data_IF_388048574167
#
_entry.id   IF_388048574167
#
_cell.length_a   1.000
_cell.length_b   1.000
_cell.length_c   1.000
_cell.angle_alpha   90.00
_cell.angle_beta   90.00
_cell.angle_gamma   90.00
#
_symmetry.space_group_name_H-M   'P 1'
#
loop_
_entity.id
_entity.type
_entity.pdbx_description
1 polymer ?
#
# COMPACT_ATOMS: atom_id res chain seq x y z
N UNK A 1 -33.79 -13.54 2.36
CA UNK A 1 -33.25 -12.83 3.20
C UNK A 1 -31.80 -13.39 3.58
N UNK A 2 -30.60 -12.67 2.87
CA UNK A 2 -29.65 -13.14 3.10
C UNK A 2 -29.19 -12.24 4.33
N UNK A 3 -28.37 -12.63 5.68
CA UNK A 3 -27.79 -11.92 6.74
C UNK A 3 -27.17 -10.92 6.53
N UNK A 4 -27.57 -9.61 6.18
CA UNK A 4 -26.80 -8.40 6.67
C UNK A 4 -25.93 -7.90 7.69
N UNK A 5 -26.03 -8.81 8.66
CA UNK A 5 -24.87 -8.83 10.12
C UNK A 5 -23.69 -9.02 10.07
N UNK A 6 -23.60 -9.64 9.13
CA UNK A 6 -22.24 -10.44 9.79
C UNK A 6 -21.26 -9.38 8.52
N UNK A 7 -19.85 -8.38 8.94
CA UNK A 7 -18.98 -8.39 8.02
C UNK A 7 -18.05 -9.12 8.45
N UNK A 8 -17.90 -9.26 7.30
CA UNK A 8 -16.69 -10.53 6.58
C UNK A 8 -15.71 -9.77 6.94
N UNK A 9 -14.65 -10.30 8.39
CA UNK A 9 -13.76 -10.11 8.70
C UNK A 9 -12.46 -9.92 7.70
N UNK A 10 -11.96 -8.75 7.11
CA UNK A 10 -11.58 -8.77 5.93
C UNK A 10 -10.30 -7.73 6.55
N UNK A 11 -9.35 -7.86 5.26
CA UNK A 11 -7.95 -7.16 5.51
C UNK A 11 -7.54 -6.19 4.46
N UNK A 12 -7.45 -4.98 4.69
CA UNK A 12 -6.98 -3.97 3.82
C UNK A 12 -5.28 -3.83 3.91
N UNK A 13 -4.97 -3.68 2.81
CA UNK A 13 -3.48 -2.37 2.53
C UNK A 13 -3.82 -1.52 1.65
N UNK A 14 -3.75 -0.31 2.64
CA UNK A 14 -3.29 0.80 2.14
C UNK A 14 -2.60 1.26 0.95
N UNK A 15 -2.52 1.67 0.55
CA UNK A 15 -1.43 1.93 -0.67
C UNK A 15 -1.49 3.22 -1.50
N UNK A 16 -1.75 4.00 -0.30
CA UNK A 16 -2.52 6.16 -0.97
C UNK A 16 -0.90 6.45 -1.06
N UNK A 17 -0.90 8.06 -1.51
CA UNK A 17 0.23 8.92 -1.87
C UNK A 17 0.67 8.76 -0.55
N UNK A 18 -0.36 9.41 0.45
CA UNK A 18 0.20 9.83 1.90
C UNK A 18 0.19 8.67 2.92
N UNK A 19 -0.26 7.24 2.79
CA UNK A 19 -0.23 6.35 3.85
C UNK A 19 0.20 5.08 3.05
N UNK A 20 0.91 4.23 3.38
CA UNK A 20 0.96 2.90 3.61
C UNK A 20 0.72 1.48 4.48
N UNK A 21 -0.52 1.10 4.35
CA UNK A 21 -0.33 0.18 5.91
C UNK A 21 -1.14 -1.00 5.82
N UNK A 22 -0.80 -1.91 6.52
CA UNK A 22 -1.62 -2.93 6.77
C UNK A 22 -2.37 -3.35 7.93
N UNK A 23 -3.84 -3.50 7.72
CA UNK A 23 -4.95 -3.59 8.51
C UNK A 23 -5.57 -4.68 8.73
N UNK A 24 -5.69 -5.07 10.00
CA UNK A 24 -6.95 -5.95 10.11
C UNK A 24 -8.26 -5.34 10.19
N UNK A 25 -9.46 -5.59 9.12
CA UNK A 25 -10.96 -5.05 9.69
C UNK A 25 -11.76 -6.03 10.41
N UNK A 26 -11.61 -6.00 11.73
CA UNK A 26 -12.90 -6.61 12.36
C UNK A 26 -14.56 -6.08 12.55
N UNK A 27 -14.58 -5.02 11.90
CA UNK A 27 -15.82 -3.93 11.55
C UNK A 27 -15.59 -2.34 11.20
N UNK A 28 -17.14 -2.05 11.15
CA UNK A 28 -16.74 -0.48 10.94
C UNK A 28 -16.06 0.24 11.89
N UNK A 29 -14.98 0.91 12.11
CA UNK A 29 -14.58 1.56 13.20
C UNK A 29 -13.60 0.81 13.95
N UNK A 30 -13.47 -0.42 14.15
CA UNK A 30 -12.74 -1.42 14.48
C UNK A 30 -11.59 -1.89 13.84
N UNK A 31 -10.49 -1.71 13.70
CA UNK A 31 -9.77 -1.89 12.64
C UNK A 31 -8.18 -2.07 13.85
N UNK A 32 -7.12 -3.03 13.34
CA UNK A 32 -5.85 -3.26 13.99
C UNK A 32 -4.95 -3.03 12.75
N UNK A 33 -3.80 -2.48 13.53
CA UNK A 33 -2.95 -2.08 12.52
C UNK A 33 -1.62 -3.61 12.61
N UNK A 34 -0.91 -3.78 11.80
CA UNK A 34 -0.46 -5.03 11.45
C UNK A 34 0.72 -4.68 11.10
N UNK A 35 0.91 -3.44 10.27
CA UNK A 35 1.90 -2.73 9.79
C UNK A 35 1.92 -1.51 9.05
N UNK A 36 3.01 -0.82 9.24
CA UNK A 36 3.07 0.55 8.46
C UNK A 36 4.50 1.15 7.59
N UNK A 37 4.13 2.04 6.83
CA UNK A 37 5.70 2.52 6.48
C UNK A 37 6.15 3.26 7.85
N UNK A 38 7.39 3.40 7.66
CA UNK A 38 7.75 4.25 8.87
C UNK A 38 8.72 5.59 8.49
N UNK A 39 8.56 5.53 7.33
CA UNK A 39 9.19 6.39 6.78
C UNK A 39 8.45 7.15 5.36
N UNK A 40 8.65 7.03 4.30
CA UNK A 40 8.03 7.16 2.91
C UNK A 40 7.17 6.56 2.75
N UNK A 41 5.40 7.03 2.32
CA UNK A 41 4.83 6.36 1.79
C UNK A 41 4.96 6.05 0.64
N UNK A 42 4.32 4.80 -0.36
CA UNK A 42 4.33 4.16 -1.08
C UNK A 42 4.34 5.15 -2.94
N UNK A 43 3.19 5.79 -2.82
CA UNK A 43 2.52 6.42 -3.57
C UNK A 43 3.64 7.42 -3.76
N UNK A 44 4.06 8.45 -2.33
CA UNK A 44 5.33 9.10 -2.58
C UNK A 44 6.86 9.07 -3.01
N UNK A 45 7.26 7.29 -2.59
CA UNK A 45 8.11 6.54 -3.47
C UNK A 45 7.82 6.95 -4.72
N UNK A 46 7.20 6.63 -5.57
CA UNK A 46 6.95 6.46 -6.59
C UNK A 46 7.38 8.08 -7.40
N UNK A 47 6.09 8.89 -6.75
CA UNK A 47 6.00 10.28 -7.22
C UNK A 47 7.65 11.01 -6.81
N UNK A 48 8.29 10.39 -5.82
CA UNK A 48 9.85 10.76 -5.98
C UNK A 48 10.63 10.26 -6.75
N UNK A 49 10.50 9.28 -7.17
CA UNK A 49 11.56 8.41 -7.78
C UNK A 49 11.47 9.04 -9.61
N UNK A 50 9.63 9.28 -10.03
CA UNK A 50 9.43 10.26 -11.19
C UNK A 50 10.60 11.32 -11.54
N UNK A 51 10.33 12.28 -10.12
CA UNK A 51 10.56 13.48 -10.50
C UNK A 51 12.38 13.13 -10.73
N UNK A 52 13.03 12.45 -9.77
CA UNK A 52 14.23 12.20 -10.51
C UNK A 52 14.83 11.70 -11.60
N UNK A 53 13.69 11.65 -12.18
CA UNK A 53 14.37 10.53 -13.48
C UNK A 53 13.88 11.65 -14.35
N UNK A 54 13.04 13.20 -14.38
CA UNK A 54 12.82 14.18 -14.64
C UNK A 54 11.52 13.79 -15.40
N UNK A 55 10.59 13.44 -14.76
CA UNK A 55 8.87 12.46 -15.10
C UNK A 55 7.94 13.86 -14.38
N UNK A 56 6.98 14.03 -14.84
CA UNK A 56 5.88 14.99 -14.20
C UNK A 56 4.88 14.48 -13.03
N UNK A 57 4.38 14.86 -12.63
CA UNK A 57 3.20 14.56 -11.67
C UNK A 57 2.19 14.54 -12.69
N UNK A 58 1.34 13.30 -12.64
CA UNK A 58 1.42 12.09 -11.58
C UNK A 58 2.55 11.25 -11.66
N UNK A 59 3.51 10.89 -11.03
CA UNK A 59 4.67 10.05 -11.53
C UNK A 59 4.36 8.62 -11.84
N UNK A 60 3.65 8.04 -11.14
CA UNK A 60 3.32 6.74 -10.96
C UNK A 60 2.94 5.58 -12.13
N UNK A 61 1.72 6.34 -12.96
CA UNK A 61 1.31 5.84 -13.73
C UNK A 61 2.94 5.83 -14.82
N UNK A 62 3.55 6.95 -14.96
CA UNK A 62 4.58 6.66 -15.91
C UNK A 62 5.82 6.15 -15.97
N UNK A 63 6.21 5.74 -14.08
CA UNK A 63 6.84 5.37 -14.23
C UNK A 63 6.27 3.57 -14.39
N UNK A 64 5.33 3.45 -14.07
CA UNK A 64 5.11 1.88 -14.65
C UNK A 64 4.64 1.62 -16.18
N UNK A 65 4.92 2.93 -17.06
CA UNK A 65 5.02 2.47 -18.49
C UNK A 65 6.30 2.31 -19.01
N UNK A 66 7.23 3.30 -18.18
CA UNK A 66 8.57 3.10 -18.28
C UNK A 66 9.07 2.10 -17.86
N UNK A 67 8.48 1.15 -16.81
CA UNK A 67 9.06 -0.04 -16.58
C UNK A 67 9.03 -0.99 -17.56
N UNK A 68 8.02 -0.99 -18.06
CA UNK A 68 7.47 -2.00 -19.45
C UNK A 68 8.73 -1.44 -20.65
N UNK A 69 9.59 -0.70 -20.65
CA UNK A 69 10.41 -0.42 -21.92
C UNK A 69 11.86 -0.70 -21.20
N UNK A 70 11.53 -1.34 -19.88
CA UNK A 70 13.09 -1.33 -19.07
C UNK A 70 13.53 -2.87 -18.95
N UNK A 71 15.00 -3.14 -18.93
CA UNK A 71 15.58 -4.21 -17.87
C UNK A 71 15.13 -4.04 -16.52
N UNK A 72 14.40 -5.25 -15.96
CA UNK A 72 14.14 -4.68 -14.57
C UNK A 72 15.60 -5.82 -13.50
N UNK A 73 16.55 -6.22 -13.93
CA UNK A 73 17.81 -6.73 -13.41
C UNK A 73 18.88 -5.75 -13.96
N UNK A 74 18.74 -5.03 -14.28
CA UNK A 74 20.04 -4.18 -14.78
C UNK A 74 20.45 -3.23 -13.52
N UNK A 75 19.48 -2.71 -12.65
CA UNK A 75 20.22 -2.15 -10.99
C UNK A 75 19.81 -2.92 -9.97
N UNK A 76 21.06 -2.95 -9.43
CA UNK A 76 20.64 -3.88 -7.81
C UNK A 76 20.01 -2.49 -7.06
N UNK A 77 18.99 -2.81 -6.27
CA UNK A 77 18.22 -1.94 -5.72
C UNK A 77 18.29 -1.99 -4.31
N UNK A 78 18.36 -1.19 -3.26
CA UNK A 78 18.05 -1.90 -1.85
C UNK A 78 16.70 -2.48 -1.63
N UNK A 79 16.75 -3.15 -0.39
CA UNK A 79 14.98 -4.00 0.01
C UNK A 79 15.07 -3.14 1.52
N UNK A 80 14.74 -2.19 2.16
CA UNK A 80 14.77 -1.43 3.19
C UNK A 80 14.20 -2.53 4.38
N UNK A 81 14.43 -2.47 5.46
CA UNK A 81 14.00 -3.78 6.32
C UNK A 81 13.09 -4.87 5.93
N UNK A 82 13.65 -5.25 4.90
CA UNK A 82 12.81 -6.47 3.94
C UNK A 82 12.89 -8.07 4.99
N UNK A 83 14.56 -8.16 5.84
CA UNK A 83 14.83 -8.66 6.35
C UNK A 83 14.61 -8.86 7.99
N UNK A 84 13.91 -7.65 8.31
CA UNK A 84 13.63 -7.78 9.70
C UNK A 84 11.85 -8.11 9.70
N UNK A 85 11.77 -8.90 10.87
CA UNK A 85 10.47 -9.42 10.95
C UNK A 85 9.31 -8.57 10.89
N UNK A 86 8.01 -8.93 10.93
CA UNK A 86 6.63 -8.17 10.53
C UNK A 86 6.55 -7.47 9.71
N UNK A 87 5.18 -6.61 9.95
CA UNK A 87 4.53 -6.52 8.60
C UNK A 87 5.26 -4.41 8.18
N UNK A 88 6.10 -3.99 8.63
CA UNK A 88 6.56 -2.46 8.63
C UNK A 88 7.38 -2.47 7.57
N UNK A 89 6.74 -0.95 6.78
CA UNK A 89 7.89 -1.30 5.27
C UNK A 89 8.57 -0.01 5.46
N UNK A 90 9.32 0.41 4.38
CA UNK A 90 10.48 1.38 4.27
C UNK A 90 11.03 2.02 2.90
N UNK A 91 10.31 2.92 2.95
CA UNK A 91 11.35 3.77 1.23
C UNK A 91 12.33 4.43 1.15
N UNK A 92 12.28 5.01 2.17
CA UNK A 92 13.52 6.25 2.32
C UNK A 92 14.81 6.01 1.87
N UNK A 93 15.20 4.74 2.16
CA UNK A 93 16.74 4.09 2.21
C UNK A 93 16.78 3.96 0.30
N UNK A 94 15.64 2.79 -0.20
CA UNK A 94 15.21 3.12 -1.76
C UNK A 94 15.64 4.09 -2.65
N UNK A 95 14.65 5.39 -1.71
CA UNK A 95 15.06 6.59 -2.80
C UNK A 95 16.44 7.16 -2.48
N UNK A 96 17.20 7.20 -1.93
CA UNK A 96 18.65 7.95 -1.60
C UNK A 96 18.97 6.77 -2.73
N UNK A 97 18.94 5.34 -2.70
CA UNK A 97 19.49 4.23 -4.06
C UNK A 97 19.31 5.07 -5.20
N UNK A 98 18.04 5.66 -5.49
CA UNK A 98 17.45 5.97 -6.61
C UNK A 98 18.35 7.38 -7.02
N UNK A 99 18.33 8.34 -6.00
CA UNK A 99 19.24 9.34 -6.53
C UNK A 99 20.34 8.90 -6.59
N UNK A 100 20.90 8.35 -6.34
CA UNK A 100 22.45 7.94 -6.15
C UNK A 100 22.60 7.70 -7.99
N UNK A 101 21.85 6.48 -8.05
CA UNK A 101 21.29 6.33 -9.29
C UNK A 101 21.44 6.56 -10.28
N UNK A 102 20.66 7.65 -10.17
CA UNK A 102 20.08 8.87 -11.42
C UNK A 102 20.92 9.81 -11.72
N UNK A 103 21.71 10.07 -10.82
CA UNK A 103 23.16 11.30 -11.24
C UNK A 103 23.91 10.55 -12.12
N UNK A 104 24.07 9.29 -12.64
CA UNK A 104 24.95 8.49 -13.22
C UNK A 104 24.18 8.36 -14.49
N UNK A 105 23.00 8.39 -15.01
CA UNK A 105 22.04 7.70 -16.17
C UNK A 105 22.86 8.84 -17.93
N UNK A 106 23.13 8.20 -18.32
CA UNK A 106 23.70 7.98 -19.57
C UNK A 106 22.70 8.91 -20.77
N UNK A 107 21.40 8.11 -20.87
CA UNK A 107 20.35 8.35 -22.20
C UNK A 107 18.81 7.44 -21.14
N UNK A 108 18.22 8.07 -22.26
CA UNK A 108 16.77 7.59 -21.86
C UNK A 108 16.62 6.31 -21.39
N UNK A 109 17.24 5.37 -22.28
CA UNK A 109 17.34 3.88 -21.85
C UNK A 109 17.42 3.26 -20.65
N UNK A 110 18.48 3.62 -19.90
CA UNK A 110 19.28 3.49 -18.53
C UNK A 110 17.75 4.35 -17.65
N UNK A 111 17.00 5.35 -17.83
CA UNK A 111 15.84 6.04 -17.52
C UNK A 111 14.83 4.58 -17.06
N UNK A 112 14.59 3.86 -18.34
CA UNK A 112 13.59 3.27 -18.62
C UNK A 112 14.06 1.82 -17.62
N UNK A 113 14.98 1.71 -17.67
CA UNK A 113 15.89 0.27 -17.15
C UNK A 113 15.39 0.85 -15.56
N UNK A 114 16.10 1.84 -14.72
CA UNK A 114 15.89 2.41 -13.77
C UNK A 114 14.35 2.05 -13.10
N UNK A 115 13.47 2.95 -13.76
CA UNK A 115 12.36 2.66 -13.70
C UNK A 115 11.50 0.78 -13.40
N UNK A 116 11.96 0.16 -14.34
CA UNK A 116 11.89 -1.19 -14.36
C UNK A 116 12.31 -2.07 -13.12
N UNK A 117 13.54 -1.56 -12.53
CA UNK A 117 14.43 -1.98 -11.39
C UNK A 117 13.44 -1.62 -10.22
N UNK A 118 13.13 -0.07 -10.21
CA UNK A 118 12.40 0.11 -8.94
C UNK A 118 11.35 -0.40 -8.73
N UNK A 119 10.70 -0.44 -10.16
CA UNK A 119 9.28 -1.27 -9.99
C UNK A 119 9.05 -2.84 -9.15
N UNK A 120 10.38 -3.47 -9.82
CA UNK A 120 10.67 -5.10 -9.78
C UNK A 120 10.87 -5.22 -7.89
N UNK A 121 12.05 -4.04 -7.49
CA UNK A 121 12.34 -3.61 -5.63
C UNK A 121 10.77 -3.71 -5.34
N UNK A 122 10.00 -2.85 -5.49
CA UNK A 122 8.80 -2.69 -4.40
C UNK A 122 8.25 -3.44 -4.86
N UNK A 123 7.65 -4.36 -6.00
CA UNK A 123 6.73 -5.66 -6.15
C UNK A 123 7.23 -6.69 -4.82
N UNK A 124 9.01 -6.77 -4.54
CA UNK A 124 9.61 -7.89 -4.01
C UNK A 124 9.02 -7.72 -2.36
N UNK A 125 9.56 -5.99 -2.44
CA UNK A 125 9.36 -5.66 -0.75
C UNK A 125 7.61 -6.14 -0.62
N UNK A 126 6.80 -5.45 -1.12
CA UNK A 126 5.02 -5.86 -1.14
C UNK A 126 4.68 -7.34 -1.16
N UNK A 127 5.03 -8.26 -1.99
CA UNK A 127 5.31 -9.41 -1.90
C UNK A 127 5.36 -10.36 -0.38
N UNK A 128 6.08 -10.32 -0.52
CA UNK A 128 7.04 -10.37 0.98
C UNK A 128 6.20 -9.93 2.66
N UNK A 129 6.20 -8.58 2.60
CA UNK A 129 5.24 -7.75 3.71
C UNK A 129 4.14 -8.44 3.44
N UNK A 130 3.61 -8.23 2.37
CA UNK A 130 1.90 -8.76 2.41
C UNK A 130 2.41 -10.46 2.79
N UNK A 131 2.98 -10.97 2.20
CA UNK A 131 2.94 -12.78 3.00
C UNK A 131 2.82 -12.48 4.20
N UNK A 132 3.96 -12.20 4.58
CA UNK A 132 3.78 -11.78 6.23
C UNK A 132 2.70 -11.14 7.03
N UNK A 133 1.95 -10.31 6.95
CA UNK A 133 0.95 -9.78 6.85
C UNK A 133 -0.23 -11.06 6.83
N UNK A 134 -0.22 -11.69 5.87
CA UNK A 134 -1.41 -13.16 5.36
C UNK A 134 -1.08 -13.75 6.75
N UNK A 135 0.11 -13.86 6.95
CA UNK A 135 0.58 -15.31 8.06
C UNK A 135 0.10 -14.83 9.44
N UNK A 136 0.64 -13.74 9.83
CA UNK A 136 -0.47 -13.01 11.43
C UNK A 136 -1.25 -13.02 11.23
N UNK A 137 -2.58 -13.06 10.35
CA UNK A 137 -3.59 -12.82 10.37
C UNK A 137 -4.49 -13.99 10.55
N UNK A 138 -3.77 -15.49 10.45
CA UNK A 138 -3.83 -16.32 10.36
C UNK A 138 -3.44 -17.18 11.35
N UNK A 139 -2.68 -16.90 11.71
CA UNK A 139 -2.08 -17.29 13.83
C UNK A 139 -3.67 -17.01 14.66
N UNK A 140 -4.47 -16.17 14.05
CA UNK A 140 -5.25 -15.62 15.16
C UNK A 140 -6.80 -16.08 14.70
N UNK A 141 -6.67 -16.34 13.38
CA UNK A 141 -7.91 -16.00 12.84
C UNK A 141 -8.31 -17.08 11.52
N UNK A 142 -7.88 -19.22 11.81
CA UNK A 142 -7.81 -20.09 11.07
C UNK A 142 -8.97 -20.14 10.29
N UNK A 143 -10.38 -20.00 11.02
CA UNK A 143 -11.52 -20.34 10.58
C UNK A 143 -11.83 -18.47 9.73
N UNK A 144 -11.33 -17.53 9.65
CA UNK A 144 -12.56 -16.60 8.99
C UNK A 144 -11.95 -16.70 7.63
N UNK A 145 -13.07 -16.04 7.29
CA UNK A 145 -13.04 -15.30 5.43
C UNK A 145 -11.88 -15.06 5.41
N UNK A 146 -11.26 -14.75 4.25
CA UNK A 146 -9.42 -14.74 3.66
C UNK A 146 -9.59 -13.45 2.11
N UNK A 147 -10.27 -12.69 2.94
CA UNK A 147 -10.23 -11.34 1.96
C UNK A 147 -9.73 -10.82 1.89
N UNK A 148 -8.80 -10.17 1.06
CA UNK A 148 -7.87 -9.34 1.06
C UNK A 148 -7.83 -8.39 -0.19
N UNK A 149 -8.11 -6.95 0.76
CA UNK A 149 -8.49 -5.59 0.51
C UNK A 149 -7.24 -4.86 -0.20
N UNK A 150 -7.11 -4.81 -1.47
CA UNK A 150 -5.98 -3.48 -2.00
C UNK A 150 -6.35 -2.69 -2.49
N UNK A 151 -6.41 -1.23 -1.43
CA UNK A 151 -7.38 -0.16 -2.10
C UNK A 151 -5.74 1.42 -1.66
N UNK A 152 -6.20 2.41 -2.33
CA UNK A 152 -5.80 3.34 -2.94
C UNK A 152 -4.96 3.82 -4.15
N UNK A 153 -4.24 4.96 -4.20
CA UNK A 153 -4.05 5.30 -5.60
C UNK A 153 -2.77 4.14 -6.04
N UNK A 154 -1.60 3.72 -5.69
CA UNK A 154 -0.75 2.65 -5.91
C UNK A 154 -1.44 1.43 -6.29
N UNK A 155 -2.35 0.95 -5.56
CA UNK A 155 -3.30 0.43 -6.30
C UNK A 155 -4.10 -0.16 -7.35
N UNK A 156 -4.00 0.74 -8.36
CA UNK A 156 -4.39 1.33 -9.82
C UNK A 156 -2.87 0.73 -10.57
N UNK A 157 -2.11 0.59 -9.72
CA UNK A 157 -0.69 0.09 -10.70
C UNK A 157 -0.88 -1.78 -10.77
N UNK A 158 -0.85 -1.66 -12.56
CA UNK A 158 -1.18 -3.45 -12.92
C UNK A 158 -0.32 -4.05 -12.41
N UNK A 159 1.09 -4.31 -12.59
CA UNK A 159 2.30 -4.82 -12.31
C UNK A 159 2.03 -5.37 -10.46
N UNK A 160 1.74 -4.06 -9.97
CA UNK A 160 1.56 -4.88 -8.13
C UNK A 160 0.16 -5.26 -8.18
N UNK A 161 -0.85 -4.79 -8.54
CA UNK A 161 -2.09 -5.93 -8.57
C UNK A 161 -1.83 -7.41 -9.13
N UNK A 162 -1.02 -7.52 -10.27
CA UNK A 162 -0.93 -9.27 -11.01
C UNK A 162 0.15 -9.81 -10.02
N UNK A 163 1.23 -9.31 -9.07
CA UNK A 163 1.75 -9.82 -8.33
C UNK A 163 0.81 -10.19 -6.90
N UNK A 164 0.17 -9.56 -5.83
CA UNK A 164 -0.66 -9.70 -4.92
C UNK A 164 -1.93 -10.19 -5.26
N UNK A 165 -2.19 -10.30 -6.67
CA UNK A 165 -3.49 -11.43 -6.64
C UNK A 165 -2.40 -13.12 -6.64
N UNK A 166 -1.98 -12.97 -7.44
CA UNK A 166 -0.73 -14.52 -7.72
C UNK A 166 -0.49 -14.69 -5.97
N UNK A 167 0.24 -13.83 -5.15
CA UNK A 167 0.23 -14.06 -3.87
C UNK A 167 -0.78 -14.52 -3.11
N UNK A 168 -1.65 -13.88 -3.01
CA UNK A 168 -3.06 -14.33 -2.79
C UNK A 168 -3.88 -15.71 -2.84
N UNK A 169 -3.65 -16.03 -4.32
CA UNK A 169 -4.35 -17.30 -4.36
C UNK A 169 -3.14 -18.25 -3.91
N UNK A 170 -2.09 -17.94 -3.85
CA UNK A 170 -0.82 -18.98 -3.12
C UNK A 170 -1.32 -19.26 -1.77
N UNK A 171 -1.32 -17.80 -1.12
CA UNK A 171 -1.67 -18.51 0.26
C UNK A 171 -3.52 -18.35 0.34
N UNK A 172 -4.11 -18.85 -0.38
CA UNK A 172 -5.81 -18.90 -0.16
C UNK A 172 -6.76 -17.76 0.24
N UNK A 173 -6.36 -16.99 0.01
CA UNK A 173 -6.89 -15.79 0.21
C UNK A 173 -7.88 -15.52 -1.18
N UNK A 174 -8.79 -14.27 -1.33
CA UNK A 174 -9.25 -14.10 -2.09
C UNK A 174 -9.02 -12.41 -2.84
N UNK A 175 -8.64 -11.77 -3.88
CA UNK A 175 -8.02 -10.98 -3.73
C UNK A 175 -9.16 -9.69 -4.27
N UNK A 176 -9.35 -8.73 -3.66
CA UNK A 176 -10.33 -7.22 -4.14
C UNK A 176 -9.76 -6.53 -4.20
N UNK A 177 -9.79 -5.46 -5.32
CA UNK A 177 -9.69 -4.81 -5.56
C UNK A 177 -10.52 -3.44 -6.10
N UNK A 178 -10.58 -2.41 -5.71
CA UNK A 178 -11.61 -1.88 -6.25
C UNK A 178 -11.29 -1.18 -7.88
N UNK A 179 -12.36 -0.64 -8.50
CA UNK A 179 -12.15 -0.31 -10.17
C UNK A 179 -11.16 0.38 -10.07
N UNK A 180 -10.37 0.67 -10.99
CA UNK A 180 -9.52 1.41 -10.77
C UNK A 180 -9.38 2.97 -11.13
N UNK A 181 -11.03 3.39 -11.72
CA UNK A 181 -11.16 5.09 -11.28
C UNK A 181 -11.83 5.37 -9.85
N UNK A 182 -11.88 4.25 -9.16
CA UNK A 182 -12.15 4.19 -7.65
C UNK A 182 -11.00 4.33 -6.96
N UNK A 183 -9.70 3.78 -7.21
CA UNK A 183 -8.53 3.93 -6.53
C UNK A 183 -7.82 5.35 -5.98
N UNK A 184 -8.32 6.36 -6.87
CA UNK A 184 -8.06 7.83 -6.24
C UNK A 184 -9.21 7.80 -4.99
N UNK A 185 -9.05 9.24 -4.26
CA UNK A 185 -10.09 9.57 -3.60
C UNK A 185 -11.67 10.35 -3.98
N UNK A 186 -12.21 9.73 -4.44
CA UNK A 186 -13.47 9.66 -4.46
C UNK A 186 -14.68 9.96 -3.50
N UNK A 187 -15.46 10.81 -3.90
CA UNK A 187 -16.99 10.78 -3.09
C UNK A 187 -17.80 9.99 -2.43
N UNK A 188 -18.21 9.06 -3.74
CA UNK A 188 -18.91 7.50 -3.54
C UNK A 188 -17.93 7.19 -2.08
N UNK A 189 -16.55 6.51 -1.78
CA UNK A 189 -15.86 6.21 -1.19
C UNK A 189 -16.37 6.60 0.36
N UNK A 190 -16.56 7.96 0.65
CA UNK A 190 -16.89 8.84 1.79
C UNK A 190 -18.30 8.41 2.11
N UNK A 191 -18.91 8.83 1.31
CA UNK A 191 -20.43 8.65 1.07
C UNK A 191 -20.63 7.13 1.69
N UNK A 192 -19.74 6.08 1.55
CA UNK A 192 -20.06 4.82 1.78
C UNK A 192 -20.21 4.17 3.13
N UNK A 193 -18.60 5.00 3.43
CA UNK A 193 -18.14 4.70 4.75
C UNK A 193 -19.27 5.87 5.97
N UNK A 194 -19.38 6.71 5.49
CA UNK A 194 -20.81 7.89 6.11
C UNK A 194 -22.20 6.47 6.16
N UNK A 195 -22.65 6.12 5.20
CA UNK A 195 -23.90 4.90 5.73
C UNK A 195 -23.63 3.78 6.64
N UNK A 196 -21.75 3.69 6.39
CA UNK A 196 -21.58 1.72 7.07
C UNK A 196 -21.61 2.94 8.61
N UNK A 197 -21.12 4.11 9.18
CA UNK A 197 -20.78 4.62 10.30
C UNK A 197 -22.42 4.51 11.11
N UNK A 198 -23.25 5.23 9.95
CA UNK A 198 -24.99 5.75 10.48
C UNK A 198 -25.25 4.00 10.79
N UNK A 199 -25.33 3.47 10.31
CA UNK A 199 -26.40 2.55 10.20
C UNK A 199 -25.66 1.60 11.63
N UNK A 200 -24.48 1.92 12.39
CA UNK A 200 -24.19 1.45 13.95
C UNK A 200 -24.05 2.46 14.80
N UNK A 201 -24.88 3.53 14.46
CA UNK A 201 -25.27 4.94 15.26
C UNK A 201 -23.72 5.37 15.58
N UNK A 202 -22.86 5.53 15.24
CA UNK A 202 -21.63 6.52 14.90
C UNK A 202 -21.66 7.66 14.18
N UNK A 203 -22.28 8.86 15.01
CA UNK A 203 -22.32 10.15 14.18
C UNK A 203 -21.88 10.90 15.45
N UNK A 204 -21.44 11.73 14.92
CA UNK A 204 -20.32 13.18 15.23
C UNK A 204 -21.46 14.54 15.63
N UNK A 205 -21.13 14.90 16.37
CA UNK A 205 -21.76 16.33 16.25
C UNK A 205 -21.46 17.28 15.80
N UNK A 206 -21.97 18.16 15.74
CA UNK A 206 -21.31 19.57 14.64
C UNK A 206 -20.03 20.24 15.37
N UNK A 207 -19.94 20.38 16.51
CA UNK A 207 -18.41 20.74 17.25
C UNK A 207 -17.40 19.48 16.84
N UNK A 208 -17.27 18.53 16.51
CA UNK A 208 -16.33 17.71 16.33
C UNK A 208 -15.10 18.24 15.87
N UNK A 209 -14.15 17.79 16.67
CA UNK A 209 -12.91 18.68 16.60
C UNK A 209 -11.82 18.49 15.10
N UNK A 210 -11.08 19.30 14.36
CA UNK A 210 -10.08 18.88 13.48
C UNK A 210 -8.85 18.03 14.20
N UNK A 211 -8.90 17.05 13.70
CA UNK A 211 -7.73 16.20 14.32
C UNK A 211 -6.44 16.39 13.19
N UNK A 212 -5.49 17.09 13.45
CA UNK A 212 -3.59 17.02 12.39
C UNK A 212 -3.50 14.89 11.78
N UNK A 213 -3.92 13.85 12.82
CA UNK A 213 -3.70 12.76 13.12
C UNK A 213 -4.54 11.83 12.94
N UNK A 214 -5.46 10.95 12.41
CA UNK A 214 -6.62 10.38 12.83
C UNK A 214 -6.07 8.86 12.45
N UNK A 215 -5.15 8.23 13.22
CA UNK A 215 -4.98 6.81 12.70
C UNK A 215 -6.44 6.14 12.58
N UNK A 216 -6.23 5.19 11.86
CA UNK A 216 -7.55 4.28 11.90
C UNK A 216 -7.59 3.21 13.16
N UNK A 217 -6.41 3.10 13.95
CA UNK A 217 -5.78 1.94 15.23
C UNK A 217 -5.55 3.17 16.25
N UNK A 218 -6.18 3.40 16.75
CA UNK A 218 -5.71 4.61 17.89
C UNK A 218 -4.76 3.72 18.72
N UNK A 219 -4.77 2.58 19.15
CA UNK A 219 -4.16 1.58 19.79
C UNK A 219 -2.95 1.43 19.58
N UNK A 220 -2.26 1.58 18.23
CA UNK A 220 -1.45 1.04 17.81
C UNK A 220 0.03 2.40 17.84
N UNK A 221 1.18 2.10 18.26
CA UNK A 221 2.11 3.16 18.66
C UNK A 221 2.50 3.95 17.44
N UNK A 222 2.93 5.04 17.66
CA UNK A 222 3.38 5.76 16.38
C UNK A 222 4.25 5.55 16.12
N UNK A 223 4.83 5.01 14.39
CA UNK A 223 6.17 4.64 14.08
C UNK A 223 6.62 6.32 13.35
N UNK A 224 7.83 6.52 13.64
CA UNK A 224 8.50 7.33 13.47
C UNK A 224 10.10 7.30 12.88
N UNK A 225 10.13 7.24 11.60
CA UNK A 225 11.61 7.27 11.29
C UNK A 225 12.54 6.04 11.23
N UNK A 226 13.28 5.62 10.78
CA UNK A 226 14.05 4.60 10.42
C UNK A 226 15.34 4.20 12.04
N UNK A 227 14.71 4.52 12.88
CA UNK A 227 15.42 4.19 14.22
C UNK A 227 14.75 3.52 14.71
N UNK A 228 13.46 2.98 14.36
CA UNK A 228 12.40 1.98 15.67
C UNK A 228 13.07 0.60 15.20
#
# INVERSE_FOLDING_TARGET
HRDLHSFPTRRSSDLSGGHTQFLEVNGVNNYKRLGTTIDDALGEAFDKTAKLLGIEFPGGPIIEEWAKKGDENYFKLPKPILKRGGCNLSFAGLKTAILRTSKGLKNQKEKYHLAASFQRTINEILYEKTKIAMEEFLKDKKNSEKNFVIAGGVAANLKIRENLIKLSKEKKFSPIFPPINLCSDNAAMIAWAGIERFKINLIDNLEFPSKARWPLDSSAPFLKGPGL
#
